data_IF_014663855700
#
_entry.id   IF_014663855700
#
_cell.length_a   1.000
_cell.length_b   1.000
_cell.length_c   1.000
_cell.angle_alpha   90.00
_cell.angle_beta   90.00
_cell.angle_gamma   90.00
#
_symmetry.space_group_name_H-M   'P 1'
#
loop_
_entity.id
_entity.type
_entity.pdbx_description
1 polymer ?
#
# COMPACT_ATOMS: atom_id res chain seq x y z
N UNK A 1 -26.13 0.61 26.50
CA UNK A 1 -26.32 1.04 25.45
C UNK A 1 -24.62 1.50 25.13
N UNK A 2 -24.06 1.80 26.54
CA UNK A 2 -22.25 2.18 26.54
C UNK A 2 -21.15 1.19 25.77
N UNK A 3 -21.44 -0.24 25.70
CA UNK A 3 -20.81 -1.06 25.10
C UNK A 3 -21.03 -1.28 23.99
N UNK A 4 -22.28 -1.01 23.09
CA UNK A 4 -22.56 -0.28 21.71
C UNK A 4 -21.82 -0.06 21.20
N UNK A 5 -21.36 1.15 21.65
CA UNK A 5 -20.91 2.22 21.26
C UNK A 5 -19.25 1.92 21.05
N UNK A 6 -18.65 1.41 22.33
CA UNK A 6 -17.05 0.93 22.29
C UNK A 6 -16.48 0.08 21.31
N UNK A 7 -18.15 -0.99 20.48
CA UNK A 7 -18.19 -1.86 19.93
C UNK A 7 -18.36 -1.32 18.56
N UNK A 8 -18.74 -0.41 18.05
CA UNK A 8 -18.46 0.46 16.81
C UNK A 8 -17.14 0.98 16.81
N UNK A 9 -16.98 1.93 18.00
CA UNK A 9 -16.07 2.04 17.86
C UNK A 9 -14.89 1.28 17.32
N UNK A 10 -14.52 0.40 17.87
CA UNK A 10 -13.26 -0.82 18.03
C UNK A 10 -13.48 -0.96 16.28
N UNK A 11 -14.59 -1.68 15.93
CA UNK A 11 -14.77 -1.96 14.84
C UNK A 11 -13.87 -0.88 13.33
N UNK A 12 -14.78 0.51 14.17
CA UNK A 12 -14.55 1.60 12.75
C UNK A 12 -13.20 1.87 13.10
N UNK A 13 -12.30 1.71 13.98
CA UNK A 13 -10.43 1.83 13.86
C UNK A 13 -10.38 0.64 13.44
N UNK A 14 -10.77 -0.66 13.32
CA UNK A 14 -10.35 -2.12 12.94
C UNK A 14 -10.13 -1.81 10.77
N UNK A 15 -11.08 -1.30 10.71
CA UNK A 15 -11.74 -1.00 8.85
C UNK A 15 -10.62 0.28 8.67
N UNK A 16 -10.98 1.11 9.34
CA UNK A 16 -10.05 2.24 8.83
C UNK A 16 -8.45 2.26 8.86
N UNK A 17 -8.08 0.93 9.41
CA UNK A 17 -6.50 0.80 9.74
C UNK A 17 -6.54 -0.19 8.47
N UNK A 18 -7.02 -1.44 8.33
CA UNK A 18 -6.73 -2.63 6.69
C UNK A 18 -6.75 -1.69 5.60
N UNK A 19 -7.87 -0.49 5.83
CA UNK A 19 -8.29 0.23 4.39
C UNK A 19 -6.81 1.29 3.89
N UNK A 20 -6.15 1.27 5.30
CA UNK A 20 -4.86 2.40 4.95
C UNK A 20 -3.55 1.22 4.73
N UNK A 21 -3.39 0.08 4.82
CA UNK A 21 -2.62 -0.75 4.30
C UNK A 21 -3.24 -1.50 2.56
N UNK A 22 -3.80 -1.21 2.49
CA UNK A 22 -4.54 -1.54 1.05
C UNK A 22 -3.44 -0.71 0.04
N UNK A 23 -3.21 0.64 0.50
CA UNK A 23 -2.88 1.49 0.09
C UNK A 23 -1.26 1.82 -0.27
N UNK A 24 -0.61 1.05 0.85
CA UNK A 24 0.87 0.99 0.27
C UNK A 24 0.82 -0.63 -0.05
N UNK A 25 0.25 -0.64 -0.84
CA UNK A 25 0.33 -2.22 -2.07
C UNK A 25 1.01 -1.25 -3.58
N UNK A 26 1.26 0.00 -3.01
CA UNK A 26 2.06 0.59 -4.51
C UNK A 26 3.17 -0.07 -4.66
N UNK A 27 3.53 -1.36 -4.98
CA UNK A 27 4.93 -1.85 -4.82
C UNK A 27 5.54 -1.05 -5.69
N UNK A 28 6.19 -0.05 -5.58
CA UNK A 28 7.47 0.69 -6.79
C UNK A 28 8.19 -0.15 -7.40
N UNK A 29 8.32 -0.62 -8.27
CA UNK A 29 8.65 -1.84 -8.75
C UNK A 29 10.56 -1.11 -9.03
N UNK A 30 10.93 -1.54 -8.64
CA UNK A 30 12.47 -0.70 -8.18
C UNK A 30 13.40 -2.24 -9.63
N UNK A 31 13.97 -0.92 -10.69
CA UNK A 31 14.75 -2.03 -11.33
C UNK A 31 16.02 -2.20 -10.71
N UNK A 32 16.36 -3.41 -10.59
CA UNK A 32 17.32 -4.66 -10.00
C UNK A 32 18.69 -3.81 -10.62
N UNK A 33 19.02 -3.72 -11.41
CA UNK A 33 20.10 -3.02 -12.33
C UNK A 33 20.33 -1.32 -11.75
N UNK A 34 19.47 -0.70 -11.73
CA UNK A 34 20.13 0.62 -11.55
C UNK A 34 19.19 1.45 -10.01
N UNK A 35 18.14 0.55 -9.65
CA UNK A 35 17.96 0.76 -8.25
C UNK A 35 16.55 1.91 -8.31
N UNK A 36 16.69 1.99 -9.54
CA UNK A 36 15.57 3.15 -9.95
C UNK A 36 14.13 2.78 -10.22
N UNK A 37 13.09 3.83 -9.94
CA UNK A 37 11.64 3.68 -9.81
C UNK A 37 11.11 3.24 -11.57
N UNK A 38 10.30 1.90 -11.86
CA UNK A 38 10.11 1.64 -13.18
C UNK A 38 8.58 1.97 -13.11
N UNK A 39 8.43 2.84 -13.57
CA UNK A 39 7.01 3.43 -13.63
C UNK A 39 6.36 2.77 -15.26
N UNK A 40 5.26 2.04 -15.11
CA UNK A 40 4.45 1.34 -16.39
C UNK A 40 5.27 0.35 -17.20
N UNK A 41 6.58 0.01 -16.70
CA UNK A 41 7.21 -1.20 -16.83
C UNK A 41 8.08 -1.40 -17.48
N UNK A 42 8.50 0.00 -18.40
CA UNK A 42 10.07 0.67 -18.69
C UNK A 42 11.22 1.25 -17.29
N UNK A 43 12.22 0.66 -17.74
CA UNK A 43 13.55 1.12 -16.81
C UNK A 43 14.29 2.21 -17.01
N UNK A 44 14.46 3.21 -16.80
CA UNK A 44 15.21 4.84 -17.29
C UNK A 44 16.50 4.21 -17.78
N UNK A 45 17.21 3.35 -17.23
CA UNK A 45 18.30 2.40 -17.62
C UNK A 45 18.42 2.13 -19.15
N UNK A 46 17.42 1.94 -19.91
CA UNK A 46 17.34 1.19 -21.53
C UNK A 46 17.43 -0.31 -21.28
N UNK A 47 17.41 -1.04 -20.32
CA UNK A 47 17.82 -2.59 -20.24
C UNK A 47 16.15 -3.31 -20.00
N UNK A 48 15.64 -3.63 -20.86
CA UNK A 48 14.52 -4.50 -20.75
C UNK A 48 14.76 -6.30 -19.75
N UNK A 49 14.47 -5.98 -18.55
CA UNK A 49 14.50 -7.12 -17.39
C UNK A 49 15.87 -6.98 -16.30
#
# INVERSE_FOLDING_TARGET
MILKIIFLFLVFMAVMGMFGKLRAGGRKRRCRKCGGHVIGGSCPCGVTR
#
